data_IF_106406106772
#
_entry.id   IF_106406106772
#
_cell.length_a   1.000
_cell.length_b   1.000
_cell.length_c   1.000
_cell.angle_alpha   90.00
_cell.angle_beta   90.00
_cell.angle_gamma   90.00
#
_symmetry.space_group_name_H-M   'P 1'
#
loop_
_entity.id
_entity.type
_entity.pdbx_description
1 polymer ?
#
# COMPACT_ATOMS: atom_id res chain seq x y z
N UNK A 1 -33.58 12.14 25.72
CA UNK A 1 -33.06 12.31 25.08
C UNK A 1 -31.60 11.97 24.34
N UNK A 2 -31.26 12.49 23.02
CA UNK A 2 -30.74 11.25 22.34
C UNK A 2 -29.51 10.96 22.89
N UNK A 3 -28.83 10.03 22.72
CA UNK A 3 -27.44 9.52 22.74
C UNK A 3 -26.80 9.88 21.39
N UNK A 4 -25.88 10.90 22.05
CA UNK A 4 -24.89 11.39 21.08
C UNK A 4 -24.03 10.50 21.51
N UNK A 5 -23.94 8.91 20.41
CA UNK A 5 -22.53 8.53 19.78
C UNK A 5 -21.89 9.46 18.81
N UNK A 6 -21.03 10.36 19.52
CA UNK A 6 -20.17 10.64 18.48
C UNK A 6 -19.10 9.04 18.46
N UNK A 7 -19.45 9.20 16.78
CA UNK A 7 -18.22 8.06 15.91
C UNK A 7 -17.30 9.14 16.31
N UNK A 8 -16.29 8.81 17.14
CA UNK A 8 -14.88 8.84 17.15
C UNK A 8 -14.30 7.98 16.00
N UNK A 9 -14.15 8.65 14.76
CA UNK A 9 -13.56 7.66 14.00
C UNK A 9 -12.76 6.87 14.69
N UNK A 10 -12.62 6.23 14.95
CA UNK A 10 -10.94 5.25 15.65
C UNK A 10 -10.25 5.19 14.23
N UNK A 11 -9.30 6.30 14.05
CA UNK A 11 -7.90 6.22 13.47
C UNK A 11 -7.84 4.90 13.60
N UNK A 12 -8.05 3.83 12.61
CA UNK A 12 -7.55 2.34 12.54
C UNK A 12 -6.36 2.13 13.55
N UNK A 13 -6.44 1.55 15.14
CA UNK A 13 -5.00 1.38 15.62
C UNK A 13 -4.47 0.16 15.27
N UNK A 14 -3.49 0.68 14.44
CA UNK A 14 -2.59 -0.66 14.04
C UNK A 14 -2.04 -1.15 15.42
N UNK A 15 -2.30 -2.33 15.25
CA UNK A 15 -1.28 -3.24 16.02
C UNK A 15 -0.18 -4.09 15.58
N UNK A 16 0.91 -3.02 16.12
CA UNK A 16 2.51 -3.68 15.68
C UNK A 16 2.95 -5.02 15.76
N UNK A 17 2.20 -5.51 17.09
CA UNK A 17 2.52 -6.93 17.28
C UNK A 17 2.43 -8.20 15.95
N UNK A 18 0.86 -7.25 15.17
CA UNK A 18 0.38 -8.24 13.97
C UNK A 18 0.96 -8.17 12.63
N UNK A 19 2.18 -7.65 12.76
CA UNK A 19 3.39 -7.12 11.69
C UNK A 19 3.59 -8.29 11.11
N UNK A 20 4.03 -9.09 12.40
CA UNK A 20 4.84 -10.36 11.70
C UNK A 20 3.96 -11.54 10.84
N UNK A 21 2.64 -11.63 11.67
CA UNK A 21 2.00 -12.62 11.06
C UNK A 21 1.25 -12.13 9.95
N UNK A 22 1.15 -10.76 9.79
CA UNK A 22 0.72 -10.25 8.26
C UNK A 22 1.45 -10.74 7.51
N UNK A 23 2.84 -9.92 7.19
CA UNK A 23 3.61 -10.17 6.74
C UNK A 23 3.88 -12.00 5.78
N UNK A 24 3.45 -13.01 6.95
CA UNK A 24 3.35 -14.56 6.96
C UNK A 24 2.07 -14.98 6.06
N UNK A 25 0.98 -14.14 6.52
CA UNK A 25 -0.22 -14.24 5.37
C UNK A 25 -0.23 -13.83 4.34
N UNK A 26 0.75 -12.82 3.95
CA UNK A 26 0.85 -12.09 2.49
C UNK A 26 1.81 -12.98 2.12
N UNK A 27 2.42 -13.61 2.73
CA UNK A 27 3.45 -14.94 1.90
C UNK A 27 2.17 -16.13 1.49
N UNK A 28 1.35 -16.28 2.42
CA UNK A 28 0.33 -17.60 2.16
C UNK A 28 -0.40 -16.78 0.71
N UNK A 29 -0.74 -16.06 0.60
CA UNK A 29 -1.79 -15.64 0.06
C UNK A 29 -0.89 -15.28 -1.60
N UNK A 30 0.55 -14.95 -1.55
CA UNK A 30 0.76 -15.78 -3.00
C UNK A 30 0.26 -16.59 -3.97
N UNK A 31 0.30 -16.64 -5.07
CA UNK A 31 -0.19 -17.58 -5.70
C UNK A 31 -2.44 -17.29 -5.84
N UNK A 32 -2.65 -16.98 -4.61
CA UNK A 32 -4.15 -16.98 -4.32
C UNK A 32 -4.80 -15.82 -4.62
N UNK A 33 -4.12 -14.41 -4.15
CA UNK A 33 -4.49 -13.26 -4.81
C UNK A 33 -3.72 -12.36 -5.45
N UNK A 34 -2.02 -12.72 -4.79
CA UNK A 34 -1.16 -11.94 -5.54
C UNK A 34 0.10 -12.38 -6.05
N UNK A 35 0.24 -12.10 -7.27
CA UNK A 35 1.59 -12.85 -7.62
C UNK A 35 3.03 -12.90 -7.14
N UNK A 36 3.69 -13.55 -7.10
CA UNK A 36 5.72 -12.98 -6.62
C UNK A 36 5.96 -12.06 -7.06
N UNK A 37 5.85 -11.19 -7.97
CA UNK A 37 6.29 -10.14 -8.33
C UNK A 37 5.58 -8.67 -7.60
N UNK A 38 4.41 -8.94 -7.20
CA UNK A 38 3.58 -8.14 -6.31
C UNK A 38 4.24 -8.09 -5.00
N UNK A 39 4.19 -9.23 -4.50
CA UNK A 39 4.55 -10.00 -3.14
C UNK A 39 5.90 -9.13 -2.98
N UNK A 40 6.77 -9.19 -3.99
CA UNK A 40 8.19 -8.78 -4.18
C UNK A 40 8.58 -7.45 -3.67
N UNK A 41 7.76 -6.77 -4.82
CA UNK A 41 7.67 -5.49 -4.98
C UNK A 41 6.70 -4.70 -3.47
N UNK A 42 5.98 -5.20 -2.92
CA UNK A 42 5.24 -4.64 -1.62
C UNK A 42 6.46 -4.99 -0.61
N UNK A 43 7.14 -6.00 -0.02
CA UNK A 43 8.22 -6.54 0.96
C UNK A 43 8.58 -5.17 0.95
N UNK A 44 9.70 -5.33 -0.74
CA UNK A 44 10.86 -4.01 -0.97
C UNK A 44 10.19 -2.72 -0.33
N UNK A 45 8.77 -1.85 -0.87
CA UNK A 45 8.56 -0.77 -0.15
C UNK A 45 8.83 -0.93 1.06
N UNK A 46 8.31 -2.45 2.17
CA UNK A 46 8.04 -2.07 3.42
C UNK A 46 9.51 -1.67 4.06
N UNK A 47 10.45 -2.43 3.43
CA UNK A 47 11.91 -2.48 4.18
C UNK A 47 12.37 -1.07 3.93
N UNK A 48 12.29 -0.69 2.55
CA UNK A 48 12.28 0.98 2.38
C UNK A 48 11.91 1.37 3.04
N UNK A 49 10.39 1.61 3.60
CA UNK A 49 9.99 2.10 4.27
C UNK A 49 10.35 2.09 5.82
N UNK A 50 10.64 0.92 6.36
CA UNK A 50 10.97 0.77 7.49
C UNK A 50 13.27 1.20 7.63
N UNK A 51 13.60 1.21 5.97
CA UNK A 51 15.31 1.84 6.71
C UNK A 51 15.22 3.43 5.85
N UNK A 52 13.76 3.76 5.60
CA UNK A 52 14.15 5.41 5.13
C UNK A 52 14.81 6.07 6.07
N UNK A 53 14.73 6.05 7.35
CA UNK A 53 15.18 7.23 8.43
C UNK A 53 14.10 7.84 8.65
N UNK A 54 12.61 7.99 8.11
CA UNK A 54 12.09 8.83 8.39
C UNK A 54 11.38 9.35 9.89
N UNK A 55 11.90 10.89 10.02
CA UNK A 55 11.43 11.16 11.71
C UNK A 55 10.29 10.96 11.82
N UNK A 56 9.90 9.69 12.78
CA UNK A 56 8.53 9.53 13.57
C UNK A 56 8.87 9.76 14.70
N UNK A 57 9.78 10.29 15.57
CA UNK A 57 9.96 10.34 16.96
C UNK A 57 9.16 11.15 17.84
N UNK A 58 8.26 12.26 17.07
CA UNK A 58 7.13 12.43 17.44
C UNK A 58 6.05 11.60 18.24
N UNK A 59 5.64 10.52 17.68
CA UNK A 59 4.67 9.72 18.10
C UNK A 59 5.45 7.91 18.00
N UNK A 60 5.16 7.19 19.66
CA UNK A 60 5.98 6.33 20.13
C UNK A 60 5.65 5.05 19.49
N UNK A 61 3.84 4.95 18.99
CA UNK A 61 3.31 3.93 18.31
C UNK A 61 4.44 4.27 16.79
N UNK A 62 4.62 5.32 16.42
CA UNK A 62 4.78 5.32 14.83
C UNK A 62 6.30 4.66 15.07
N UNK A 63 7.15 5.68 16.18
CA UNK A 63 8.11 4.79 16.28
C UNK A 63 8.48 2.77 16.66
N UNK A 64 7.64 2.53 17.60
CA UNK A 64 7.32 1.04 17.72
C UNK A 64 6.55 0.15 16.28
N UNK A 65 6.16 0.73 15.21
CA UNK A 65 5.46 0.41 14.30
C UNK A 65 6.61 -0.08 13.38
N UNK A 66 7.39 1.57 13.04
CA UNK A 66 8.82 1.08 12.13
C UNK A 66 9.69 0.16 12.61
N UNK A 67 9.99 -0.19 13.94
CA UNK A 67 10.95 -1.14 14.40
C UNK A 67 10.33 -2.75 14.65
N UNK A 68 8.69 -2.78 14.57
CA UNK A 68 7.95 -4.32 14.21
C UNK A 68 7.86 -4.87 13.03
N UNK A 69 7.79 -3.42 12.07
CA UNK A 69 7.86 -3.61 10.34
C UNK A 69 8.92 -3.94 9.92
N UNK A 70 10.22 -3.61 10.19
CA UNK A 70 11.01 -3.63 10.08
C UNK A 70 11.46 -4.99 10.81
N UNK A 71 11.45 -5.60 11.43
CA UNK A 71 11.62 -6.74 12.05
C UNK A 71 11.03 -8.06 11.36
N UNK A 72 9.58 -8.06 10.89
CA UNK A 72 8.76 -8.14 10.09
C UNK A 72 8.74 -8.85 8.77
N UNK A 73 9.55 -7.83 7.86
CA UNK A 73 10.18 -7.42 6.28
C UNK A 73 11.34 -7.71 6.69
N UNK A 74 12.12 -7.61 7.33
CA UNK A 74 13.70 -8.32 7.21
C UNK A 74 14.55 -9.65 6.96
N UNK A 75 13.66 -10.86 7.67
CA UNK A 75 13.58 -11.90 7.95
C UNK A 75 12.77 -12.28 6.33
N UNK A 76 12.26 -11.74 5.09
CA UNK A 76 11.58 -12.25 4.06
C UNK A 76 12.65 -12.09 3.02
N UNK A 77 13.14 -12.90 2.33
CA UNK A 77 14.12 -12.82 1.56
C UNK A 77 13.61 -12.44 0.04
N UNK A 78 13.90 -10.83 -0.61
CA UNK A 78 13.63 -10.50 -1.89
C UNK A 78 14.72 -11.23 -2.84
N UNK A 79 13.90 -11.72 -3.72
CA UNK A 79 15.51 -12.14 -4.56
C UNK A 79 15.76 -10.99 -5.69
N UNK A 80 15.02 -10.19 -5.32
CA UNK A 80 15.38 -8.80 -6.45
C UNK A 80 15.67 -9.15 -7.77
N UNK A 81 14.64 -10.04 -8.70
CA UNK A 81 14.70 -10.79 -9.52
C UNK A 81 14.15 -10.08 -10.49
N UNK A 82 12.80 -8.92 -10.01
CA UNK A 82 12.04 -8.26 -10.85
C UNK A 82 12.01 -7.25 -10.73
N UNK A 83 11.77 -5.54 -11.63
CA UNK A 83 12.25 -4.20 -11.15
C UNK A 83 10.61 -4.08 -10.17
N UNK A 84 11.30 -3.52 -8.89
CA UNK A 84 10.54 -2.52 -8.21
C UNK A 84 9.56 -1.64 -9.05
N UNK A 85 8.24 -1.63 -9.07
CA UNK A 85 7.35 -0.65 -9.46
C UNK A 85 6.39 -0.03 -8.52
N UNK A 86 6.15 1.05 -8.50
CA UNK A 86 5.02 1.69 -7.87
C UNK A 86 3.38 1.05 -7.87
N UNK A 87 3.38 0.85 -9.34
CA UNK A 87 2.71 0.07 -10.09
C UNK A 87 1.68 -1.50 -9.10
N UNK A 88 2.96 -2.17 -8.99
CA UNK A 88 3.22 -3.48 -8.57
C UNK A 88 2.83 -3.53 -7.23
N UNK A 89 3.46 -2.74 -6.15
CA UNK A 89 3.35 -2.88 -4.97
C UNK A 89 1.93 -1.97 -4.61
N UNK A 90 1.60 -0.57 -5.30
CA UNK A 90 -0.01 0.23 -5.21
C UNK A 90 -1.20 -1.45 -5.36
N UNK A 91 -1.10 -2.24 -6.32
CA UNK A 91 -1.87 -3.14 -7.10
C UNK A 91 -2.15 -4.47 -5.87
N UNK A 92 -0.67 -4.95 -5.29
CA UNK A 92 -0.51 -6.00 -4.44
C UNK A 92 -1.74 -5.69 -2.92
N UNK A 93 -1.57 -4.20 -2.85
CA UNK A 93 -2.15 -3.23 -1.49
C UNK A 93 -3.56 -3.61 -1.73
N UNK A 94 -3.22 -3.24 -3.10
CA UNK A 94 -5.38 -2.97 -3.32
C UNK A 94 -6.33 -4.24 -3.22
N UNK A 95 -5.15 -5.18 -3.89
CA UNK A 95 -6.07 -6.87 -3.51
C UNK A 95 -5.96 -6.94 -2.56
N UNK A 96 -5.09 -7.24 -1.53
CA UNK A 96 -4.95 -7.15 0.11
C UNK A 96 -5.77 -6.69 0.91
N UNK A 97 -6.02 -5.70 0.39
CA UNK A 97 -7.24 -4.62 1.47
C UNK A 97 -8.31 -5.25 0.99
N UNK A 98 -8.88 -5.35 -0.29
CA UNK A 98 -10.17 -5.75 -0.77
C UNK A 98 -10.36 -7.47 -0.31
N UNK A 99 -9.75 -8.02 0.26
CA UNK A 99 -9.32 -9.55 0.59
C UNK A 99 -9.79 -9.13 2.07
N UNK A 100 -9.61 -7.69 3.17
CA UNK A 100 -9.43 -7.70 4.25
C UNK A 100 -7.98 -8.39 5.19
N UNK A 101 -6.66 -8.50 4.31
CA UNK A 101 -5.19 -8.86 4.45
C UNK A 101 -4.56 -7.70 5.21
N UNK A 102 -3.19 -7.75 5.58
CA UNK A 102 -2.59 -6.65 6.50
C UNK A 102 -3.20 -5.46 6.25
N UNK A 103 -4.57 -5.37 7.73
CA UNK A 103 -4.88 -4.59 7.87
C UNK A 103 -4.37 -3.36 8.86
N UNK A 104 -3.51 -4.32 9.60
CA UNK A 104 -2.77 -3.77 10.72
C UNK A 104 -1.53 -2.70 10.09
N UNK A 105 -0.92 -3.04 9.14
CA UNK A 105 0.12 -2.85 7.82
C UNK A 105 -0.39 -1.71 7.27
N UNK A 106 -1.73 -2.04 6.85
CA UNK A 106 -2.41 -1.05 6.10
C UNK A 106 -2.98 0.27 7.18
N UNK A 107 -3.53 -0.06 8.36
CA UNK A 107 -3.72 0.96 8.98
C UNK A 107 -1.85 2.33 9.18
N UNK A 108 -1.17 1.22 9.40
CA UNK A 108 0.15 1.95 9.48
C UNK A 108 0.75 2.92 8.56
N UNK A 109 0.54 2.27 7.22
CA UNK A 109 0.87 3.19 5.96
C UNK A 109 0.03 4.46 6.02
N UNK A 110 -1.30 4.52 6.10
CA UNK A 110 -2.32 5.34 6.65
C UNK A 110 -2.19 6.65 6.97
N UNK A 111 -1.65 6.01 8.49
CA UNK A 111 -1.17 6.79 9.65
C UNK A 111 0.12 7.77 9.46
N UNK A 112 1.13 6.76 8.96
CA UNK A 112 2.51 7.32 8.41
C UNK A 112 1.95 8.84 7.39
N UNK A 113 1.39 8.06 6.49
CA UNK A 113 1.22 10.05 5.21
C UNK A 113 0.29 10.59 6.13
N UNK A 114 -0.85 10.30 6.81
CA UNK A 114 -1.83 10.92 7.70
C UNK A 114 -1.02 12.04 8.84
N UNK A 115 0.02 11.52 9.30
CA UNK A 115 0.91 12.31 10.51
C UNK A 115 1.66 13.17 9.37
N UNK A 116 2.02 13.35 8.19
CA UNK A 116 2.91 14.00 7.73
C UNK A 116 4.06 13.31 7.37
N UNK A 117 4.68 12.35 7.45
CA UNK A 117 6.06 11.81 7.76
C UNK A 117 6.62 12.07 6.39
N UNK A 118 7.94 12.65 6.93
CA UNK A 118 8.53 12.92 5.64
C UNK A 118 9.89 12.18 4.80
N UNK A 119 9.19 11.65 3.79
CA UNK A 119 10.45 10.51 2.85
C UNK A 119 10.42 11.68 1.96
N UNK A 120 10.53 12.75 1.62
CA UNK A 120 11.48 13.75 0.27
C UNK A 120 12.68 13.44 0.12
N UNK A 121 13.42 12.72 1.17
CA UNK A 121 15.08 11.90 0.64
C UNK A 121 14.97 10.74 -0.22
N UNK A 122 13.41 10.16 -0.48
CA UNK A 122 13.08 9.06 -1.29
C UNK A 122 11.89 9.62 -2.02
N UNK A 123 11.99 10.18 -3.31
CA UNK A 123 11.39 10.71 -4.42
C UNK A 123 10.27 9.23 -4.70
N UNK A 124 10.98 8.24 -4.85
CA UNK A 124 10.41 6.79 -5.31
C UNK A 124 9.27 6.78 -4.04
N UNK A 125 9.88 6.08 -2.73
CA UNK A 125 8.98 6.01 -1.49
C UNK A 125 7.78 6.72 -1.52
N UNK A 126 8.05 8.32 -1.44
CA UNK A 126 7.37 9.32 -1.49
C UNK A 126 6.18 9.41 -2.38
N UNK A 127 6.74 8.64 -3.73
CA UNK A 127 5.38 9.00 -4.62
C UNK A 127 4.74 7.75 -4.53
N UNK A 128 4.84 6.87 -4.13
CA UNK A 128 4.34 5.46 -3.88
C UNK A 128 3.84 4.97 -2.57
N UNK A 129 4.08 6.12 -1.46
CA UNK A 129 2.98 6.85 -0.14
C UNK A 129 1.82 7.37 -0.88
N UNK A 130 2.35 8.61 -1.82
CA UNK A 130 0.72 9.23 -1.99
C UNK A 130 -0.14 8.18 -2.66
N UNK A 131 0.18 7.63 -3.38
CA UNK A 131 -0.32 6.97 -4.65
C UNK A 131 -1.19 5.75 -3.65
N UNK A 132 -0.62 4.93 -2.23
CA UNK A 132 -1.33 4.20 -1.71
C UNK A 132 -2.56 4.99 -1.07
N UNK A 133 -2.17 5.83 -0.01
CA UNK A 133 -2.90 6.60 0.57
C UNK A 133 -4.21 7.19 -0.11
N UNK A 134 -4.13 7.48 -1.65
CA UNK A 134 -5.42 7.71 -1.96
C UNK A 134 -5.85 6.57 -2.54
N UNK A 135 -5.27 5.60 -2.85
CA UNK A 135 -6.10 4.17 -2.38
C UNK A 135 -6.84 3.36 -1.50
N UNK A 136 -6.07 3.13 -0.29
CA UNK A 136 -6.77 3.71 1.02
C UNK A 136 -7.67 4.13 1.47
N UNK A 137 -7.63 5.73 1.30
CA UNK A 137 -8.87 6.54 1.36
C UNK A 137 -10.04 6.08 0.43
N UNK A 138 -9.89 5.48 -0.32
CA UNK A 138 -10.68 4.90 -1.49
C UNK A 138 -11.63 4.01 -1.06
N UNK A 139 -10.67 2.85 -0.42
CA UNK A 139 -10.92 1.30 -0.32
C UNK A 139 -11.55 1.59 1.08
N UNK A 140 -10.99 2.48 2.36
CA UNK A 140 -11.66 2.29 3.59
C UNK A 140 -13.01 3.16 3.20
N UNK A 141 -13.30 4.36 2.49
CA UNK A 141 -14.17 5.43 2.37
C UNK A 141 -15.61 5.44 1.54
N UNK A 142 -15.95 4.29 1.87
CA UNK A 142 -17.60 4.22 1.08
C UNK A 142 -18.66 5.25 1.42
N UNK A 143 -18.44 6.27 1.13
CA UNK A 143 -18.88 7.38 2.11
C UNK A 143 -18.92 8.69 2.27
N UNK A 144 -19.28 9.88 1.69
CA UNK A 144 -18.74 11.45 1.88
C UNK A 144 -18.29 12.31 0.74
N UNK A 145 -19.05 13.00 -0.05
CA UNK A 145 -19.42 13.93 -0.66
C UNK A 145 -18.74 15.62 -0.11
N UNK A 146 -18.37 16.40 -1.08
CA UNK A 146 -17.23 18.06 -1.17
C UNK A 146 -16.45 17.47 -0.82
N UNK A 147 -15.46 18.32 -1.39
CA UNK A 147 -15.82 19.34 -2.04
C UNK A 147 -14.65 19.43 -3.67
N UNK A 148 -14.97 20.17 -4.28
CA UNK A 148 -14.31 20.55 -5.27
C UNK A 148 -13.06 21.91 -4.86
N UNK A 149 -11.80 21.41 -5.70
CA UNK A 149 -11.13 22.40 -6.94
C UNK A 149 -10.02 22.17 -6.49
N UNK A 150 -9.38 21.78 -7.53
CA UNK A 150 -7.86 21.39 -7.61
C UNK A 150 -7.37 19.78 -8.30
N UNK A 151 -8.38 19.11 -7.91
CA UNK A 151 -7.77 17.32 -8.30
C UNK A 151 -8.79 16.80 -9.75
N UNK A 152 -8.65 17.57 -10.43
CA UNK A 152 -9.49 17.24 -11.26
C UNK A 152 -8.48 16.39 -12.43
N UNK A 153 -7.44 16.74 -12.68
CA UNK A 153 -6.45 16.36 -13.58
C UNK A 153 -5.78 14.73 -13.26
N UNK A 154 -5.57 14.70 -11.79
CA UNK A 154 -5.03 13.40 -11.68
C UNK A 154 -6.40 11.88 -11.64
N UNK A 155 -7.53 12.92 -11.90
CA UNK A 155 -8.81 11.47 -11.43
C UNK A 155 -9.01 11.10 -12.91
N UNK A 156 -8.57 11.82 -13.91
CA UNK A 156 -8.53 11.37 -15.33
C UNK A 156 -7.10 10.82 -15.98
N UNK A 157 -6.27 10.93 -15.38
CA UNK A 157 -4.84 10.31 -15.24
C UNK A 157 -5.05 8.87 -15.14
N UNK A 158 -5.17 8.45 -13.56
CA UNK A 158 -5.45 7.03 -12.62
C UNK A 158 -6.71 6.23 -13.23
N UNK A 159 -8.04 6.77 -13.60
CA UNK A 159 -8.48 6.24 -14.51
C UNK A 159 -8.50 5.65 -15.97
N UNK A 160 -7.54 6.32 -17.06
CA UNK A 160 -7.05 6.38 -18.53
C UNK A 160 -6.34 5.75 -17.84
N UNK A 161 -5.26 5.11 -17.24
CA UNK A 161 -4.14 3.96 -17.15
C UNK A 161 -4.70 2.41 -16.78
N UNK A 162 -5.83 2.68 -15.94
CA UNK A 162 -6.35 1.57 -15.98
C UNK A 162 -7.34 0.87 -16.91
N UNK A 163 -7.91 1.64 -17.42
CA UNK A 163 -8.36 1.29 -18.60
C UNK A 163 -7.95 0.99 -20.26
N UNK A 164 -6.48 1.40 -19.90
CA UNK A 164 -5.30 1.40 -20.79
C UNK A 164 -4.79 -0.44 -20.91
N UNK A 165 -4.90 -0.64 -19.69
CA UNK A 165 -3.79 -2.16 -19.02
C UNK A 165 -4.75 -3.44 -19.54
N UNK A 166 -6.33 -2.87 -19.26
CA UNK A 166 -6.81 -4.44 -19.97
C UNK A 166 -6.41 -4.97 -21.24
N UNK A 167 -6.32 -3.71 -22.50
CA UNK A 167 -5.54 -4.23 -23.69
C UNK A 167 -3.96 -4.59 -23.43
N UNK A 168 -3.23 -4.23 -22.87
CA UNK A 168 -1.91 -5.01 -22.98
C UNK A 168 -1.83 -6.19 -22.76
N UNK A 169 -2.84 -7.14 -21.90
CA UNK A 169 -2.56 -8.20 -21.52
C UNK A 169 -2.97 -9.27 -23.02
N UNK A 170 -4.03 -8.20 -23.91
CA UNK A 170 -4.38 -9.36 -24.50
C UNK A 170 -3.31 -9.40 -25.91
N UNK A 171 -2.22 -8.86 -25.74
CA UNK A 171 -1.49 -9.25 -27.34
C UNK A 171 -0.38 -9.86 -27.29
N UNK A 172 0.15 -10.53 -26.38
CA UNK A 172 1.55 -11.44 -25.93
C UNK A 172 1.00 -12.70 -26.47
N UNK A 173 -0.08 -13.19 -27.17
CA UNK A 173 -0.14 -14.36 -27.66
C UNK A 173 -0.48 -14.77 -28.78
N UNK A 174 -0.24 -14.06 -30.11
CA UNK A 174 0.42 -14.12 -31.25
C UNK A 174 1.95 -13.84 -32.21
N UNK A 175 2.33 -14.79 -32.44
CA UNK A 175 3.67 -14.66 -32.77
C UNK A 175 4.60 -15.89 -32.90
N UNK A 176 4.15 -17.17 -33.30
CA UNK A 176 5.05 -18.38 -33.86
C UNK A 176 4.21 -19.15 -34.21
N UNK A 177 4.01 -18.94 -35.70
CA UNK A 177 3.88 -19.85 -36.54
C UNK A 177 4.03 -19.60 -37.94
N UNK A 178 4.54 -19.61 -39.03
CA UNK A 178 5.00 -19.36 -40.32
C UNK A 178 6.34 -18.62 -40.29
N UNK A 179 7.36 -18.88 -40.87
CA UNK A 179 7.59 -20.24 -42.09
C UNK A 179 8.74 -20.72 -42.14
#
# INVERSE_FOLDING_TARGET
MAALLGALATHAAFDPSKFPSEVQEMQADVNSGIDDTQFEALIELLQRLAHSGADVSHDPNLEHGMEALQQAVEEVPVTGGEVFTDQLATSAVHTLNTEGHCQNIFGFLAQLHHDGVDFSHDQELQSTMNNLNVQLEQGLGGGGGGDADHNGEVRNQARSFFNGLSDIQANSQEGTAQQ
#
